data_IF_094201563966
#
_entry.id   IF_094201563966
#
_cell.length_a   1.000
_cell.length_b   1.000
_cell.length_c   1.000
_cell.angle_alpha   90.00
_cell.angle_beta   90.00
_cell.angle_gamma   90.00
#
_symmetry.space_group_name_H-M   'P 1'
#
loop_
_entity.id
_entity.type
_entity.pdbx_description
1 polymer ?
#
# COMPACT_ATOMS: atom_id res chain seq x y z
N UNK A 1 10.72 -24.03 0.75
CA UNK A 1 10.49 -22.99 -0.20
C UNK A 1 10.03 -21.45 0.22
N UNK A 2 8.94 -22.28 0.87
CA UNK A 2 7.43 -20.74 1.04
C UNK A 2 8.31 -19.79 1.88
N UNK A 3 9.11 -20.20 3.31
CA UNK A 3 9.85 -19.43 3.93
C UNK A 3 10.45 -18.13 3.64
N UNK A 4 10.98 -18.49 2.44
CA UNK A 4 12.04 -17.08 1.83
C UNK A 4 11.25 -16.06 1.02
N UNK A 5 10.09 -16.81 0.39
CA UNK A 5 8.85 -15.70 -0.15
C UNK A 5 8.59 -14.81 0.90
N UNK A 6 8.13 -15.44 1.82
CA UNK A 6 7.22 -14.44 2.93
C UNK A 6 7.95 -13.46 3.44
N UNK A 7 9.52 -13.34 3.68
CA UNK A 7 9.98 -12.69 3.95
C UNK A 7 10.55 -11.30 3.11
N UNK A 8 10.77 -11.89 1.90
CA UNK A 8 11.62 -11.21 0.45
C UNK A 8 10.83 -10.07 0.24
N UNK A 9 9.28 -10.46 0.33
CA UNK A 9 8.00 -9.46 -0.42
C UNK A 9 8.23 -8.32 0.59
N UNK A 10 7.52 -8.82 2.04
CA UNK A 10 7.48 -7.45 2.79
C UNK A 10 8.79 -6.43 3.00
N UNK A 11 10.20 -6.99 2.91
CA UNK A 11 11.58 -5.90 3.11
C UNK A 11 11.53 -5.35 1.74
N UNK A 12 11.01 -5.85 0.80
CA UNK A 12 11.19 -5.46 -1.06
C UNK A 12 9.97 -3.91 -1.07
N UNK A 13 8.76 -4.41 -0.14
CA UNK A 13 7.81 -3.45 -0.31
C UNK A 13 8.53 -2.50 0.77
N UNK A 14 9.07 -2.67 1.57
CA UNK A 14 9.33 -1.66 2.70
C UNK A 14 10.52 -0.73 2.07
N UNK A 15 11.17 -1.39 1.18
CA UNK A 15 12.46 -0.59 0.88
C UNK A 15 11.79 0.29 -0.26
N UNK A 16 10.64 -0.05 -1.49
CA UNK A 16 10.24 0.73 -2.30
C UNK A 16 9.24 1.86 -1.51
N UNK A 17 8.86 1.70 -0.74
CA UNK A 17 8.18 2.83 -0.10
C UNK A 17 8.72 3.87 0.36
N UNK A 18 9.69 3.33 0.88
CA UNK A 18 11.13 3.80 1.42
C UNK A 18 11.53 4.80 0.53
N UNK A 19 11.80 4.08 -0.84
CA UNK A 19 12.57 4.92 -2.08
C UNK A 19 11.33 6.04 -2.96
N UNK A 20 10.20 5.87 -2.89
CA UNK A 20 8.93 6.91 -2.83
C UNK A 20 9.23 7.60 -1.55
N UNK A 21 9.24 7.94 -0.60
CA UNK A 21 9.20 8.86 0.28
C UNK A 21 10.73 9.60 0.02
N UNK A 22 11.63 8.75 0.08
CA UNK A 22 12.93 9.84 -0.28
C UNK A 22 12.84 10.39 -1.67
N UNK A 23 12.04 10.14 -2.58
CA UNK A 23 12.57 11.07 -4.12
C UNK A 23 11.18 11.85 -3.80
N UNK A 24 10.01 11.77 -3.39
CA UNK A 24 9.17 12.62 -3.64
C UNK A 24 9.40 13.80 -1.80
N UNK A 25 10.45 13.50 -1.63
CA UNK A 25 11.01 14.47 -0.27
C UNK A 25 12.29 15.45 -0.65
N UNK A 26 13.34 14.55 -1.34
CA UNK A 26 14.34 15.37 -1.66
C UNK A 26 14.01 16.38 -3.10
N UNK A 27 12.81 16.24 -4.24
CA UNK A 27 12.35 16.87 -4.92
C UNK A 27 11.36 17.76 -4.79
N UNK A 28 12.03 19.51 -4.59
CA UNK A 28 11.06 20.50 -3.64
C UNK A 28 9.77 20.62 -4.72
N UNK A 29 9.91 20.50 -6.46
CA UNK A 29 9.06 21.19 -7.19
C UNK A 29 8.05 19.57 -6.77
N UNK A 30 8.05 18.23 -6.77
CA UNK A 30 7.35 17.16 -6.05
C UNK A 30 6.29 17.75 -5.00
N UNK A 31 7.46 17.95 -3.83
CA UNK A 31 7.30 18.50 -3.00
C UNK A 31 5.80 19.20 -2.53
N UNK A 32 5.68 20.45 -3.24
CA UNK A 32 4.54 21.32 -3.04
C UNK A 32 3.46 20.85 -3.90
N UNK A 33 3.40 19.88 -4.38
CA UNK A 33 2.16 19.21 -5.26
C UNK A 33 1.35 18.67 -4.40
N UNK A 34 -0.32 18.81 -4.89
CA UNK A 34 -1.08 18.04 -4.20
C UNK A 34 -1.15 16.66 -4.64
N UNK A 35 -0.48 16.35 -5.53
CA UNK A 35 -0.32 14.57 -5.99
C UNK A 35 0.77 14.08 -5.06
N UNK A 36 2.07 14.91 -4.42
CA UNK A 36 2.94 14.28 -3.42
C UNK A 36 2.69 14.36 -1.93
N UNK A 37 1.66 15.21 -1.82
CA UNK A 37 0.67 15.19 -0.34
C UNK A 37 0.12 13.63 -0.55
N UNK A 38 -1.07 12.88 -2.06
CA UNK A 38 -1.72 11.89 -1.62
C UNK A 38 -0.27 10.87 -1.49
N UNK A 39 0.71 10.37 -2.38
CA UNK A 39 2.09 9.93 -2.53
C UNK A 39 2.45 9.26 -1.30
N UNK A 40 3.08 10.32 -0.40
CA UNK A 40 3.08 10.35 1.01
C UNK A 40 2.40 9.54 1.69
N UNK A 41 1.23 9.94 1.48
CA UNK A 41 -0.02 9.35 2.47
C UNK A 41 0.14 7.81 2.32
N UNK A 42 -0.15 7.46 0.76
CA UNK A 42 0.21 6.36 0.62
C UNK A 42 0.75 5.27 0.77
N UNK A 43 2.45 5.82 0.60
CA UNK A 43 3.79 5.34 0.69
C UNK A 43 3.92 5.31 2.73
N UNK A 44 3.42 6.37 3.69
CA UNK A 44 3.25 6.06 4.87
C UNK A 44 2.47 5.05 5.54
N UNK A 45 1.21 5.18 4.77
CA UNK A 45 0.25 3.76 5.26
C UNK A 45 0.91 2.51 4.99
N UNK A 46 0.95 2.39 3.69
CA UNK A 46 1.82 0.82 3.73
C UNK A 46 3.22 0.37 4.08
N UNK A 47 3.62 1.36 4.25
CA UNK A 47 5.33 1.07 5.01
C UNK A 47 4.44 0.71 6.55
N UNK A 48 3.44 1.09 6.84
CA UNK A 48 3.54 0.98 8.63
C UNK A 48 2.64 -0.19 8.60
N UNK A 49 1.75 -0.73 7.27
CA UNK A 49 1.32 -1.77 7.41
C UNK A 49 2.06 -2.95 7.10
N UNK A 50 3.24 -2.95 6.35
CA UNK A 50 4.06 -3.68 6.28
C UNK A 50 5.37 -4.07 7.43
N UNK A 51 5.74 -2.34 8.25
CA UNK A 51 5.95 -2.68 9.58
C UNK A 51 5.52 -3.41 10.54
N UNK A 52 4.11 -3.30 10.59
CA UNK A 52 3.55 -3.85 11.69
C UNK A 52 3.49 -5.70 10.98
N UNK A 53 2.97 -6.03 9.57
CA UNK A 53 3.24 -7.45 9.30
C UNK A 53 4.72 -8.18 9.71
N UNK A 54 6.05 -7.33 9.57
CA UNK A 54 7.01 -7.52 9.58
C UNK A 54 7.11 -7.86 11.63
N UNK A 55 6.59 -6.93 11.93
CA UNK A 55 6.62 -7.29 13.50
C UNK A 55 5.50 -8.21 14.18
N UNK A 56 4.48 -8.67 14.00
CA UNK A 56 3.66 -9.72 13.67
C UNK A 56 4.36 -10.89 13.56
N UNK A 57 5.49 -10.99 12.47
CA UNK A 57 6.29 -12.31 11.85
C UNK A 57 7.25 -12.66 13.15
N UNK A 58 7.90 -11.49 13.65
CA UNK A 58 8.94 -11.45 14.85
C UNK A 58 8.33 -12.18 15.86
N UNK A 59 7.19 -11.41 16.45
CA UNK A 59 6.54 -11.87 17.87
C UNK A 59 5.57 -12.97 17.87
N UNK A 60 5.85 -14.04 16.93
CA UNK A 60 4.34 -15.04 16.98
C UNK A 60 4.82 -15.59 17.84
N UNK A 61 5.45 -16.44 18.81
CA UNK A 61 5.85 -16.31 20.24
C UNK A 61 4.76 -15.67 20.95
N UNK A 62 4.71 -13.76 21.18
CA UNK A 62 3.69 -13.23 22.33
C UNK A 62 2.29 -12.82 21.31
N UNK A 63 1.16 -13.48 22.16
CA UNK A 63 -0.31 -13.76 21.88
C UNK A 63 -0.34 -11.76 22.25
N UNK A 64 0.64 -10.71 22.66
CA UNK A 64 -0.03 -9.78 22.91
C UNK A 64 0.33 -8.76 21.78
N UNK A 65 0.15 -9.16 20.45
CA UNK A 65 0.67 -8.33 19.33
C UNK A 65 -1.30 -8.51 18.90
N UNK A 66 -1.69 -9.78 18.73
CA UNK A 66 -3.13 -9.97 17.96
C UNK A 66 -4.37 -9.18 18.88
N UNK A 67 -4.20 -8.75 20.21
CA UNK A 67 -5.01 -8.10 20.97
C UNK A 67 -5.79 -7.31 20.48
N UNK A 68 -7.02 -7.35 20.15
CA UNK A 68 -8.06 -6.23 19.36
C UNK A 68 -8.04 -5.00 19.75
N UNK A 69 -7.58 -4.70 20.81
CA UNK A 69 -6.20 -2.87 20.83
C UNK A 69 -5.63 -2.80 20.41
N UNK A 70 -4.26 -3.32 19.67
CA UNK A 70 -3.44 -3.05 18.91
C UNK A 70 -3.76 -3.27 17.50
N UNK A 71 -4.48 -3.91 17.12
CA UNK A 71 -5.62 -3.24 15.93
C UNK A 71 -6.45 -2.47 15.68
N UNK A 72 -7.05 -2.12 16.95
CA UNK A 72 -7.90 -0.88 16.72
C UNK A 72 -7.29 0.24 16.77
N UNK A 73 -5.94 0.51 17.39
CA UNK A 73 -5.15 1.70 17.17
C UNK A 73 -4.25 1.65 15.99
N UNK A 74 -3.80 0.54 15.30
CA UNK A 74 -3.38 0.33 14.32
C UNK A 74 -3.95 1.47 12.95
N UNK A 75 -5.29 0.68 12.97
CA UNK A 75 -6.53 1.21 12.40
C UNK A 75 -6.73 2.53 12.67
N UNK A 76 -7.03 3.05 14.04
CA UNK A 76 -6.85 4.23 14.42
C UNK A 76 -5.61 5.79 13.67
N UNK A 77 -4.45 4.84 13.92
CA UNK A 77 -3.19 5.40 13.46
C UNK A 77 -3.20 5.74 11.78
N UNK A 78 -4.04 4.95 10.90
CA UNK A 78 -3.85 5.00 9.99
C UNK A 78 -4.64 5.88 9.18
N UNK A 79 -5.85 5.67 10.04
CA UNK A 79 -7.16 6.83 9.66
C UNK A 79 -6.55 8.16 9.91
N UNK A 80 -6.26 8.22 11.29
CA UNK A 80 -5.79 9.47 11.58
C UNK A 80 -4.47 10.26 10.41
N UNK A 81 -3.38 9.44 9.87
CA UNK A 81 -2.66 9.88 9.43
C UNK A 81 -3.51 10.42 8.32
N UNK A 82 -4.45 9.42 7.57
CA UNK A 82 -4.48 9.95 6.01
C UNK A 82 -5.67 11.34 6.49
N UNK A 83 -6.48 11.71 7.87
CA UNK A 83 -7.34 13.02 8.00
C UNK A 83 -6.12 13.94 8.37
N UNK A 84 -5.08 13.68 8.94
CA UNK A 84 -4.35 15.18 9.32
C UNK A 84 -3.72 15.96 8.15
N UNK A 85 -3.07 14.52 6.90
CA UNK A 85 -3.12 14.81 5.68
C UNK A 85 -3.64 15.53 4.98
N UNK A 86 -4.92 14.75 4.61
CA UNK A 86 -6.19 15.57 4.21
C UNK A 86 -6.46 17.29 4.67
N UNK A 87 -6.29 17.34 6.13
CA UNK A 87 -6.65 18.77 6.64
C UNK A 87 -5.25 19.61 6.12
N UNK A 88 -4.18 18.91 6.23
CA UNK A 88 -2.80 20.02 5.23
C UNK A 88 -3.31 20.00 4.23
N UNK A 89 -3.69 19.44 3.29
CA UNK A 89 -3.74 19.66 1.58
C UNK A 89 -4.62 20.38 2.21
N UNK A 90 -6.68 20.82 2.72
CA UNK A 90 -7.62 21.61 2.58
C UNK A 90 -6.63 22.82 2.87
N UNK A 91 -5.79 23.22 3.83
CA UNK A 91 -5.38 24.40 4.00
C UNK A 91 -4.73 25.21 3.20
N UNK A 92 -3.49 24.26 2.46
CA UNK A 92 -2.62 24.48 1.55
C UNK A 92 -3.17 25.17 0.07
N UNK A 93 -4.30 24.33 -0.64
CA UNK A 93 -5.55 24.53 -1.49
C UNK A 93 -6.09 25.85 -1.35
N UNK A 94 -6.72 26.34 -0.32
CA UNK A 94 -7.49 27.76 0.26
C UNK A 94 -6.24 28.63 -0.07
N UNK A 95 -5.43 28.47 0.21
CA UNK A 95 -4.05 30.24 -0.31
C UNK A 95 -3.54 30.10 -1.44
N UNK A 96 -3.10 29.21 -2.26
CA UNK A 96 -3.27 28.80 -3.40
C UNK A 96 -3.98 29.37 -4.47
N UNK A 97 -4.99 29.15 -4.47
CA UNK A 97 -6.14 29.50 -5.64
C UNK A 97 -6.35 31.19 -5.23
N UNK A 98 -6.16 31.80 -4.12
CA UNK A 98 -6.56 33.30 -4.31
C UNK A 98 -6.00 34.09 -5.77
N UNK A 99 -4.92 33.81 -6.22
CA UNK A 99 -4.39 35.04 -7.02
C UNK A 99 -4.28 34.78 -8.96
N UNK A 100 -4.10 33.27 -9.00
CA UNK A 100 -3.36 33.10 -10.45
C UNK A 100 -4.36 32.61 -11.54
N UNK A 101 -5.04 32.00 -12.18
CA UNK A 101 -5.43 31.71 -13.47
C UNK A 101 -4.32 30.58 -13.74
N UNK A 102 -4.41 29.48 -13.77
CA UNK A 102 -3.20 28.43 -13.37
C UNK A 102 -3.28 27.47 -14.30
N UNK A 103 -2.63 27.39 -15.68
CA UNK A 103 -2.85 26.17 -16.40
C UNK A 103 -3.28 24.73 -15.79
N UNK A 104 -4.28 24.21 -15.95
CA UNK A 104 -5.02 22.82 -15.33
C UNK A 104 -3.51 21.97 -15.18
N UNK A 105 -3.62 22.00 -14.39
CA UNK A 105 -2.33 21.19 -14.23
C UNK A 105 -3.37 19.52 -14.45
N UNK A 106 -2.72 18.37 -15.20
CA UNK A 106 -3.15 17.37 -15.27
C UNK A 106 -4.40 16.65 -14.83
N UNK A 107 -5.45 17.18 -14.12
CA UNK A 107 -6.26 16.28 -12.86
C UNK A 107 -6.65 14.74 -13.93
N UNK A 108 -7.03 14.61 -15.06
CA UNK A 108 -7.28 13.47 -15.76
C UNK A 108 -5.88 12.72 -15.25
N UNK A 109 -4.63 12.88 -15.55
CA UNK A 109 -3.61 12.16 -15.66
C UNK A 109 -3.41 11.72 -13.91
N UNK A 110 -4.06 12.40 -12.63
CA UNK A 110 -4.08 11.75 -11.21
C UNK A 110 -4.93 11.13 -11.04
N UNK A 111 -6.14 11.24 -11.66
CA UNK A 111 -7.69 10.47 -11.84
C UNK A 111 -7.55 9.06 -12.39
N UNK A 112 -7.21 9.03 -13.30
CA UNK A 112 -6.50 7.88 -14.09
C UNK A 112 -5.12 7.19 -13.02
N UNK A 113 -4.58 7.76 -12.42
CA UNK A 113 -3.39 7.25 -11.80
C UNK A 113 -4.12 6.26 -10.18
N UNK A 114 -5.11 6.99 -10.01
CA UNK A 114 -6.39 7.18 -8.43
C UNK A 114 -6.69 5.76 -9.06
N UNK A 115 -7.34 5.14 -10.47
CA UNK A 115 -8.23 4.20 -11.04
C UNK A 115 -7.38 3.19 -11.27
N UNK A 116 -6.41 2.99 -11.77
CA UNK A 116 -5.39 1.97 -12.13
C UNK A 116 -4.68 1.21 -10.59
N UNK A 117 -4.45 2.41 -9.64
CA UNK A 117 -4.07 1.91 -7.95
C UNK A 117 -5.31 0.82 -7.56
N UNK A 118 -6.54 2.00 -7.76
CA UNK A 118 -7.89 1.11 -7.24
C UNK A 118 -8.74 0.05 -7.52
N UNK A 119 -8.23 -0.42 -9.19
CA UNK A 119 -8.13 -1.30 -9.91
C UNK A 119 -7.14 -2.61 -9.41
N UNK A 120 -6.08 -2.43 -9.32
CA UNK A 120 -5.29 -3.57 -8.73
C UNK A 120 -5.31 -3.74 -7.48
N UNK A 121 -5.50 -2.79 -6.63
CA UNK A 121 -6.02 -2.79 -4.98
C UNK A 121 -6.80 -4.14 -5.03
N UNK A 122 -8.46 -3.87 -5.89
CA UNK A 122 -9.54 -4.81 -5.98
C UNK A 122 -9.03 -6.23 -6.68
N UNK A 123 -8.22 -6.12 -7.98
CA UNK A 123 -7.94 -7.46 -8.46
C UNK A 123 -7.00 -8.37 -7.44
N UNK A 124 -5.93 -7.99 -6.57
CA UNK A 124 -5.05 -8.35 -5.22
C UNK A 124 -5.29 -8.69 -4.35
N UNK A 125 -6.14 -7.62 -3.59
CA UNK A 125 -7.26 -8.16 -2.47
C UNK A 125 -8.03 -8.75 -1.83
N UNK A 126 -9.03 -8.77 -3.52
CA UNK A 126 -10.46 -9.33 -3.19
C UNK A 126 -10.29 -11.08 -3.53
N UNK A 127 -9.14 -11.70 -4.05
CA UNK A 127 -9.04 -13.62 -4.02
C UNK A 127 -8.44 -13.51 -2.50
N UNK A 128 -7.74 -12.99 -1.91
CA UNK A 128 -8.08 -12.83 -0.64
C UNK A 128 -8.94 -13.11 0.35
N UNK A 129 -9.87 -11.97 -0.01
CA UNK A 129 -10.89 -11.48 1.06
C UNK A 129 -11.84 -12.44 0.92
N UNK A 130 -12.06 -12.91 -0.45
CA UNK A 130 -13.44 -14.09 -0.59
C UNK A 130 -12.77 -15.30 -0.01
N UNK A 131 -11.25 -16.05 -0.11
CA UNK A 131 -10.91 -16.94 1.17
C UNK A 131 -11.10 -17.20 2.24
N UNK A 132 -10.61 -15.95 2.40
CA UNK A 132 -10.93 -15.84 4.00
C UNK A 132 -12.47 -15.71 4.97
N UNK A 133 -13.52 -14.91 3.64
CA UNK A 133 -14.85 -15.08 3.89
C UNK A 133 -15.29 -16.49 3.66
N UNK A 134 -15.00 -17.11 2.99
CA UNK A 134 -15.25 -18.74 2.46
C UNK A 134 -14.66 -19.67 3.81
N UNK A 135 -13.56 -19.21 3.94
CA UNK A 135 -13.26 -20.41 5.38
C UNK A 135 -13.68 -19.77 6.82
N UNK A 136 -14.14 -18.65 6.84
CA UNK A 136 -14.69 -18.10 7.68
C UNK A 136 -16.38 -18.42 8.17
N UNK A 137 -17.06 -18.12 6.86
CA UNK A 137 -18.38 -18.54 6.98
C UNK A 137 -19.11 -19.91 6.37
N UNK A 138 -17.70 -20.51 5.59
CA UNK A 138 -18.23 -21.96 4.95
C UNK A 138 -18.73 -23.38 6.23
N UNK A 139 -19.80 -23.30 6.64
CA UNK A 139 -20.49 -24.18 6.88
C UNK A 139 -19.77 -25.99 6.46
N UNK A 140 -20.45 -26.70 7.03
CA UNK A 140 -19.59 -27.85 7.22
C UNK A 140 -18.72 -28.41 6.22
N UNK A 141 -17.01 -27.75 6.10
CA UNK A 141 -16.04 -27.81 5.32
C UNK A 141 -15.68 -29.60 5.44
N UNK A 142 -16.01 -29.64 6.39
CA UNK A 142 -15.92 -30.97 7.10
C UNK A 142 -16.48 -31.96 6.49
N UNK A 143 -17.40 -32.30 5.68
CA UNK A 143 -18.85 -33.41 4.95
C UNK A 143 -17.54 -33.53 3.57
N UNK A 144 -17.34 -32.74 2.85
CA UNK A 144 -16.83 -32.55 1.70
C UNK A 144 -14.88 -32.87 1.21
N UNK A 145 -14.20 -32.47 2.42
CA UNK A 145 -12.84 -32.12 2.05
C UNK A 145 -12.03 -33.35 1.66
N UNK A 146 -11.56 -34.06 0.67
CA UNK A 146 -10.34 -35.32 0.81
C UNK A 146 -9.23 -34.48 0.82
N UNK A 147 -8.16 -35.26 1.44
CA UNK A 147 -6.89 -34.60 1.91
C UNK A 147 -6.20 -33.77 0.41
N UNK A 148 -6.59 -34.41 -0.73
CA UNK A 148 -6.34 -33.40 -1.87
C UNK A 148 -6.95 -31.94 -1.63
N UNK A 149 -8.08 -32.08 -1.46
CA UNK A 149 -9.03 -30.44 -1.41
C UNK A 149 -8.24 -29.80 -0.67
N UNK A 150 -7.60 -29.87 0.77
CA UNK A 150 -7.05 -29.33 1.60
C UNK A 150 -5.97 -28.84 0.75
N UNK A 151 -4.84 -29.63 0.24
CA UNK A 151 -3.58 -29.23 -0.02
C UNK A 151 -3.83 -28.19 -1.25
N UNK A 152 -4.64 -27.72 -2.15
CA UNK A 152 -4.95 -27.02 -2.99
C UNK A 152 -5.69 -26.02 -2.30
N UNK A 153 -6.17 -25.81 -1.35
CA UNK A 153 -6.69 -25.09 -0.67
C UNK A 153 -5.58 -23.58 0.37
N UNK A 154 -4.31 -24.53 0.79
CA UNK A 154 -3.23 -24.15 0.87
C UNK A 154 -2.68 -23.69 0.19
N UNK A 155 -2.49 -23.80 -1.05
CA UNK A 155 -1.59 -23.76 -2.27
C UNK A 155 -2.73 -22.06 -2.94
N UNK A 156 -3.63 -21.92 -2.95
CA UNK A 156 -4.47 -20.89 -3.17
C UNK A 156 -4.69 -20.36 -2.19
N UNK A 157 -4.70 -20.42 -1.08
CA UNK A 157 -4.41 -18.95 0.04
C UNK A 157 -3.02 -18.92 0.37
N UNK A 158 -2.06 -19.65 -0.01
CA UNK A 158 -0.83 -19.13 0.09
C UNK A 158 -0.38 -18.21 -1.53
N UNK A 159 -1.00 -18.42 -2.74
CA UNK A 159 -0.61 -17.52 -3.88
C UNK A 159 -1.39 -16.16 -3.36
N UNK A 160 -2.84 -16.13 -3.10
CA UNK A 160 -3.93 -14.96 -2.51
C UNK A 160 -3.49 -14.08 -1.30
N UNK A 161 -2.45 -14.50 -0.69
CA UNK A 161 -1.44 -13.83 0.19
C UNK A 161 -0.56 -12.98 -0.36
N UNK A 162 0.85 -14.25 -1.25
CA UNK A 162 1.70 -13.51 -2.03
C UNK A 162 1.08 -12.33 -3.44
N UNK A 163 -0.44 -12.22 -3.94
CA UNK A 163 -0.55 -11.64 -4.96
C UNK A 163 -1.51 -10.32 -3.79
N UNK A 164 -1.25 -10.67 -2.41
CA UNK A 164 -1.97 -9.37 -2.07
C UNK A 164 -0.82 -8.46 -1.40
N UNK A 165 0.18 -9.16 -1.12
CA UNK A 165 1.13 -8.83 -0.62
C UNK A 165 2.10 -8.15 -1.94
N UNK A 166 2.30 -8.57 -3.01
CA UNK A 166 2.57 -7.80 -4.42
C UNK A 166 2.08 -6.54 -4.82
N UNK A 167 0.71 -6.10 -4.26
CA UNK A 167 -0.02 -4.97 -4.32
C UNK A 167 0.97 -3.87 -3.60
N UNK A 168 1.33 -4.08 -2.66
CA UNK A 168 2.60 -3.09 -1.85
C UNK A 168 3.53 -2.51 -2.42
N UNK A 169 3.99 -3.61 -3.59
CA UNK A 169 5.06 -3.21 -3.98
C UNK A 169 4.98 -2.34 -5.61
N UNK A 170 3.86 -2.83 -6.01
CA UNK A 170 2.84 -2.52 -7.50
C UNK A 170 3.24 -0.95 -7.24
N UNK A 171 2.76 -0.39 -6.77
CA UNK A 171 2.40 1.16 -5.85
C UNK A 171 3.80 1.91 -6.62
N UNK A 172 5.15 1.42 -6.23
CA UNK A 172 6.06 2.40 -6.88
C UNK A 172 6.55 2.17 -8.66
N UNK A 173 5.62 0.71 -9.16
CA UNK A 173 5.95 0.66 -10.48
C UNK A 173 4.79 1.23 -11.01
N UNK A 174 3.53 1.64 -10.61
CA UNK A 174 2.83 2.51 -11.38
C UNK A 174 3.00 3.87 -11.10
N UNK A 175 3.90 4.45 -10.05
CA UNK A 175 3.84 5.87 -9.49
C UNK A 175 5.41 6.00 -10.76
N UNK A 176 6.20 5.16 -11.27
CA UNK A 176 7.48 5.04 -12.34
C UNK A 176 6.50 5.61 -13.40
N UNK A 177 5.46 4.23 -13.95
CA UNK A 177 5.26 4.40 -15.44
C UNK A 177 4.47 5.45 -15.42
N UNK A 178 3.46 6.12 -14.62
CA UNK A 178 2.26 6.49 -14.67
C UNK A 178 2.90 7.94 -14.42
N UNK A 179 3.77 8.71 -13.88
CA UNK A 179 4.40 9.93 -13.46
C UNK A 179 5.72 10.33 -14.03
N UNK A 180 5.92 11.15 -15.32
CA UNK A 180 6.89 11.66 -16.23
C UNK A 180 7.85 12.38 -15.31
N UNK A 181 6.89 13.38 -14.14
CA UNK A 181 7.29 14.19 -13.16
C UNK A 181 8.16 13.13 -11.94
N UNK A 182 7.54 12.26 -11.85
CA UNK A 182 8.08 11.30 -10.55
C UNK A 182 9.09 10.68 -11.40
N UNK A 183 9.24 10.32 -12.45
CA UNK A 183 10.37 9.19 -13.42
C UNK A 183 11.51 10.69 -13.11
N UNK A 184 11.33 11.97 -13.73
CA UNK A 184 12.28 12.41 -13.53
C UNK A 184 13.06 12.88 -12.31
N UNK A 185 12.10 12.77 -11.22
CA UNK A 185 12.53 13.68 -10.25
C UNK A 185 13.23 12.08 -9.74
N UNK A 186 12.87 10.88 -9.71
CA UNK A 186 13.83 9.70 -9.35
C UNK A 186 14.95 9.20 -10.32
N UNK A 187 15.19 10.02 -11.41
CA UNK A 187 16.38 9.83 -12.14
C UNK A 187 17.68 10.91 -11.74
N UNK A 188 17.12 11.74 -11.23
CA UNK A 188 18.04 13.27 -11.06
C UNK A 188 18.23 12.53 -9.47
N UNK A 189 17.34 12.40 -8.49
CA UNK A 189 18.04 12.14 -7.20
C UNK A 189 19.18 10.53 -7.29
N UNK A 190 18.86 10.12 -7.94
CA UNK A 190 20.09 8.52 -8.11
C UNK A 190 21.02 9.27 -8.70
N UNK A 191 21.03 10.01 -10.08
CA UNK A 191 22.03 10.79 -10.47
C UNK A 191 23.11 11.15 -9.36
N UNK A 192 22.37 11.85 -8.23
CA UNK A 192 23.23 13.12 -7.19
C UNK A 192 23.62 12.08 -5.96
N UNK A 193 23.32 10.56 -6.26
CA UNK A 193 23.97 9.78 -4.99
C UNK A 193 25.46 8.78 -5.48
#
# INVERSE_FOLDING_TARGET
>A
MSYMVIHTLPILAVVTNALILLVVLTNSQLNCSSFSVYIKSMAISDTLVLVLKLLSYENKTSQAFYSPSMCTGLIFLSDATKQAIFRRHRHLTNHVYRGKPKSEPNESQLMLMLLIVTIMFTVYFLPFTIINIISKWGLPFDLCFTEESFEIYFIVRSLCEFLKDLNFCTNFIIYCISGRRFRHAFFFTYSSL
#
